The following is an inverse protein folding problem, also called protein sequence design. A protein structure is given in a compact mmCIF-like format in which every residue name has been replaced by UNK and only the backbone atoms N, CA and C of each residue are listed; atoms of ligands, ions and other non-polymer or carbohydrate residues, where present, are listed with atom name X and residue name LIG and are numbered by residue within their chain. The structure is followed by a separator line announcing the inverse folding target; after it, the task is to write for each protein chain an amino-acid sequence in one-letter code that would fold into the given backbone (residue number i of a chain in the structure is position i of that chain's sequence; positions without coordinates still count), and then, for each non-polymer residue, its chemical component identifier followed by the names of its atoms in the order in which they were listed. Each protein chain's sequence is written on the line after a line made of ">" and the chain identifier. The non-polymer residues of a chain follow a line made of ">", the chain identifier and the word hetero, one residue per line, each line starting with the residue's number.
data_IF_546891824977
#
_entry.id   IF_546891824977
#
_cell.length_a   1.000
_cell.length_b   1.000
_cell.length_c   1.000
_cell.angle_alpha   90.00
_cell.angle_beta   90.00
_cell.angle_gamma   90.00
#
_symmetry.space_group_name_H-M   'P 1'
#
loop_
_entity.id
_entity.type
_entity.pdbx_description
1 polymer ?
#
# COMPACT_ATOMS: atom_id res chain seq x y z
N UNK A 1 69.65 -6.59 -5.19
CA UNK A 1 68.20 -5.94 -5.39
C UNK A 1 67.32 -6.33 -5.94
N UNK A 2 67.35 -7.71 -6.91
CA UNK A 2 66.36 -8.19 -7.58
C UNK A 2 65.18 -8.78 -6.98
N UNK A 3 65.74 -9.61 -5.77
CA UNK A 3 64.56 -10.48 -4.86
C UNK A 3 63.30 -9.30 -4.37
N UNK A 4 63.77 -7.92 -4.07
CA UNK A 4 62.55 -7.06 -3.20
C UNK A 4 61.80 -6.30 -4.67
N UNK A 5 62.19 -6.55 -5.68
CA UNK A 5 61.34 -5.95 -6.94
C UNK A 5 60.53 -7.37 -7.08
N UNK A 6 60.80 -8.76 -7.40
CA UNK A 6 60.05 -9.70 -7.36
C UNK A 6 59.09 -9.84 -6.09
N UNK A 7 59.07 -9.21 -4.96
CA UNK A 7 58.14 -9.17 -3.87
C UNK A 7 57.31 -8.75 -3.80
N UNK A 8 57.65 -7.61 -4.29
CA UNK A 8 56.55 -5.82 -4.58
C UNK A 8 56.00 -6.28 -5.89
N UNK A 9 56.40 -7.02 -6.76
CA UNK A 9 55.59 -7.20 -7.86
C UNK A 9 54.31 -8.14 -8.02
N UNK A 10 55.00 -9.44 -7.25
CA UNK A 10 53.66 -10.63 -6.57
C UNK A 10 52.86 -9.63 -5.67
N UNK A 11 53.32 -8.91 -4.54
CA UNK A 11 52.58 -8.37 -3.72
C UNK A 11 51.13 -7.31 -4.49
N UNK A 12 51.67 -6.46 -5.76
CA UNK A 12 51.14 -5.51 -6.35
C UNK A 12 49.92 -6.75 -6.82
N UNK A 13 50.50 -7.77 -7.82
CA UNK A 13 50.12 -8.67 -8.69
C UNK A 13 48.40 -8.92 -7.67
N UNK A 14 48.53 -9.94 -6.91
CA UNK A 14 47.91 -10.38 -5.75
C UNK A 14 46.85 -9.16 -4.91
N UNK A 15 47.22 -8.21 -4.81
CA UNK A 15 46.27 -7.04 -4.49
C UNK A 15 46.01 -6.95 -5.31
N UNK A 16 45.53 -6.25 -6.61
CA UNK A 16 45.40 -6.12 -7.91
C UNK A 16 44.33 -7.00 -8.24
N UNK A 17 44.45 -8.45 -8.55
CA UNK A 17 43.91 -9.43 -8.45
C UNK A 17 43.00 -9.46 -7.33
N UNK A 18 43.15 -9.12 -6.17
CA UNK A 18 42.10 -9.79 -4.79
C UNK A 18 40.91 -8.43 -5.27
N UNK A 19 41.43 -7.16 -5.83
CA UNK A 19 40.24 -5.90 -6.04
C UNK A 19 39.84 -6.63 -7.23
N UNK A 20 40.27 -6.95 -8.10
CA UNK A 20 39.22 -7.82 -9.08
C UNK A 20 38.39 -8.49 -9.46
N UNK A 21 38.61 -9.54 -8.19
CA UNK A 21 37.85 -10.34 -7.72
C UNK A 21 36.54 -9.97 -6.74
N UNK A 22 37.01 -8.85 -6.19
CA UNK A 22 35.86 -8.43 -5.84
C UNK A 22 35.00 -7.37 -6.13
N UNK A 23 35.36 -6.93 -7.28
CA UNK A 23 34.41 -5.90 -7.82
C UNK A 23 33.44 -6.95 -8.77
N UNK A 24 34.14 -8.24 -9.19
CA UNK A 24 33.64 -8.93 -9.52
C UNK A 24 32.22 -9.99 -8.99
N UNK A 25 32.44 -10.27 -8.09
CA UNK A 25 31.51 -10.59 -6.90
C UNK A 25 30.66 -9.42 -6.50
N UNK A 26 30.99 -8.48 -6.48
CA UNK A 26 29.85 -7.23 -6.19
C UNK A 26 29.05 -6.91 -7.04
N UNK A 27 29.50 -7.02 -8.51
CA UNK A 27 28.82 -6.97 -9.82
C UNK A 27 27.74 -8.06 -9.85
N UNK A 28 28.26 -9.30 -9.80
CA UNK A 28 27.38 -10.87 -9.86
C UNK A 28 26.21 -10.66 -8.65
N UNK A 29 26.50 -10.12 -7.39
CA UNK A 29 25.36 -9.96 -6.28
C UNK A 29 24.88 -9.09 -6.21
N UNK A 30 25.48 -8.02 -7.26
CA UNK A 30 23.68 -6.82 -7.48
C UNK A 30 22.99 -7.09 -8.95
N UNK A 31 23.51 -8.18 -9.83
CA UNK A 31 22.90 -8.45 -10.90
C UNK A 31 21.98 -9.53 -10.38
N UNK A 32 22.11 -10.50 -9.41
CA UNK A 32 21.60 -11.38 -8.91
C UNK A 32 20.48 -10.89 -7.93
N UNK A 33 20.60 -9.54 -6.92
CA UNK A 33 19.50 -9.15 -6.28
C UNK A 33 18.59 -8.33 -6.95
N UNK A 34 19.14 -7.48 -7.77
CA UNK A 34 18.42 -6.61 -9.28
C UNK A 34 17.30 -7.75 -9.90
N UNK A 35 17.58 -8.90 -10.37
CA UNK A 35 16.56 -9.71 -10.93
C UNK A 35 15.81 -10.50 -10.06
N UNK A 36 16.32 -10.80 -8.88
CA UNK A 36 15.78 -11.42 -8.37
C UNK A 36 14.64 -10.63 -7.48
N UNK A 37 14.98 -9.28 -6.78
CA UNK A 37 14.15 -8.26 -6.65
C UNK A 37 13.36 -7.77 -7.43
N UNK A 38 13.12 -7.99 -9.20
CA UNK A 38 12.39 -7.62 -9.31
C UNK A 38 10.85 -8.99 -10.10
N UNK A 39 11.50 -10.26 -9.39
CA UNK A 39 10.52 -11.29 -8.66
C UNK A 39 9.67 -10.86 -7.84
N UNK A 40 10.51 -10.62 -6.53
CA UNK A 40 9.94 -10.45 -5.27
C UNK A 40 9.13 -9.14 -5.62
N UNK A 41 9.10 -8.20 -5.99
CA UNK A 41 8.23 -6.87 -6.61
C UNK A 41 6.92 -7.57 -7.08
N UNK A 42 7.06 -7.90 -8.31
CA UNK A 42 5.90 -8.29 -8.90
C UNK A 42 5.25 -9.06 -7.97
N UNK A 43 5.75 -10.53 -7.10
CA UNK A 43 5.09 -11.68 -6.35
C UNK A 43 3.88 -10.54 -5.99
N UNK A 44 5.17 -9.63 -4.64
CA UNK A 44 3.81 -8.93 -3.65
C UNK A 44 3.26 -8.54 -4.10
N UNK A 45 2.96 -7.38 -5.80
CA UNK A 45 1.95 -6.90 -6.40
C UNK A 45 1.01 -7.80 -6.48
N UNK A 46 1.04 -9.28 -7.29
CA UNK A 46 0.15 -10.33 -6.85
C UNK A 46 -0.61 -10.58 -5.86
N UNK A 47 0.09 -11.01 -4.64
CA UNK A 47 -0.22 -11.21 -3.41
C UNK A 47 -1.22 -10.16 -2.88
N UNK A 48 -0.49 -8.90 -3.13
CA UNK A 48 -1.62 -7.15 -2.81
C UNK A 48 -2.89 -8.00 -2.71
N UNK A 49 -3.18 -7.62 -4.89
CA UNK A 49 -4.13 -8.11 -5.46
C UNK A 49 -5.07 -9.39 -4.85
N UNK A 50 -4.44 -10.39 -4.24
CA UNK A 50 -5.30 -11.35 -3.73
C UNK A 50 -5.78 -11.38 -2.54
N UNK A 51 -4.60 -10.77 -1.61
CA UNK A 51 -5.47 -10.92 -0.77
C UNK A 51 -6.47 -9.46 -0.40
N UNK A 52 -6.36 -8.13 -1.50
CA UNK A 52 -7.27 -7.43 -1.57
C UNK A 52 -8.82 -8.13 -1.98
N UNK A 53 -8.60 -8.74 -2.82
CA UNK A 53 -9.81 -9.30 -3.57
C UNK A 53 -10.12 -10.37 -2.71
N UNK A 54 -9.76 -10.94 -1.86
CA UNK A 54 -10.45 -11.94 -0.50
C UNK A 54 -10.93 -11.45 0.41
N UNK A 55 -11.04 -10.16 0.84
CA UNK A 55 -11.83 -9.19 1.97
C UNK A 55 -12.40 -7.67 1.27
N UNK A 56 -12.55 -7.94 -0.30
CA UNK A 56 -13.51 -7.05 -0.69
C UNK A 56 -15.07 -8.35 -0.48
N UNK A 57 -15.80 -6.93 -0.67
CA UNK A 57 -17.62 -7.29 -0.75
C UNK A 57 -17.39 -7.77 -1.86
N UNK A 58 -17.94 -9.62 -2.09
CA UNK A 58 -18.15 -9.95 -3.56
C UNK A 58 -19.42 -9.47 -4.02
N UNK A 59 -20.31 -8.65 -3.42
CA UNK A 59 -21.93 -8.37 -4.08
C UNK A 59 -21.67 -7.44 -5.30
N UNK A 60 -20.97 -6.71 -5.57
CA UNK A 60 -20.42 -5.44 -6.45
C UNK A 60 -19.72 -6.02 -7.70
N UNK A 61 -19.01 -6.81 -7.79
CA UNK A 61 -17.87 -7.68 -8.75
C UNK A 61 -16.99 -6.61 -9.46
N UNK A 62 -17.64 -5.69 -9.29
CA UNK A 62 -16.93 -4.33 -10.37
C UNK A 62 -15.64 -3.99 -9.49
N UNK A 63 -15.63 -4.01 -7.92
CA UNK A 63 -14.46 -4.03 -7.10
C UNK A 63 -13.40 -4.72 -7.15
N UNK A 64 -14.09 -6.04 -7.56
CA UNK A 64 -13.00 -7.27 -7.43
C UNK A 64 -12.66 -7.18 -8.26
N UNK A 65 -12.95 -7.26 -9.79
CA UNK A 65 -12.40 -7.25 -10.98
C UNK A 65 -11.46 -5.35 -11.14
N UNK A 66 -11.54 -4.73 -10.07
CA UNK A 66 -10.88 -3.31 -10.69
C UNK A 66 -9.61 -3.37 -9.19
N UNK A 67 -9.45 -4.53 -8.64
CA UNK A 67 -8.14 -4.47 -7.91
C UNK A 67 -7.19 -4.90 -9.21
N UNK A 68 -6.20 -4.57 -9.56
CA UNK A 68 -4.83 -4.53 -10.38
C UNK A 68 -3.80 -4.51 -10.37
N UNK A 69 -2.67 -5.32 -10.05
CA UNK A 69 -1.65 -5.08 -10.46
C UNK A 69 -0.84 -4.37 -12.20
N UNK A 70 -0.42 -3.35 -11.78
CA UNK A 70 -0.06 -2.39 -13.02
C UNK A 70 1.52 -2.22 -12.75
N UNK A 71 2.36 -3.19 -14.06
CA UNK A 71 3.44 -2.47 -14.32
C UNK A 71 3.65 -0.87 -14.64
N UNK A 72 4.41 -0.02 -14.33
CA UNK A 72 4.57 1.12 -14.94
C UNK A 72 6.29 1.76 -15.07
N UNK A 73 7.21 1.84 -16.08
CA UNK A 73 8.66 1.94 -15.83
C UNK A 73 8.97 0.63 -15.63
N UNK A 74 9.02 -0.41 -15.26
CA UNK A 74 9.94 -1.59 -14.48
C UNK A 74 9.69 -1.53 -12.59
N UNK A 75 8.49 -0.71 -12.59
CA UNK A 75 7.56 -0.87 -11.00
C UNK A 75 6.50 -1.21 -11.34
N UNK A 76 6.09 -2.23 -10.13
CA UNK A 76 5.11 -2.71 -10.10
C UNK A 76 4.61 -1.77 -8.86
N UNK A 77 3.41 -1.55 -9.43
CA UNK A 77 2.37 -0.19 -8.78
C UNK A 77 0.86 -1.34 -8.53
N UNK A 78 0.17 -1.27 -7.18
CA UNK A 78 -1.63 -1.50 -7.18
C UNK A 78 -2.15 -0.66 -7.18
N UNK A 79 -3.34 -0.94 -8.21
CA UNK A 79 -4.48 0.26 -8.20
C UNK A 79 -5.70 -1.05 -7.69
N UNK A 80 -6.69 -0.20 -7.27
CA UNK A 80 -7.93 -0.33 -6.39
C UNK A 80 -9.25 1.10 -7.26
N UNK A 81 -9.70 0.39 -8.29
CA UNK A 81 -10.63 1.00 -8.31
C UNK A 81 -11.96 0.65 -9.33
N UNK A 82 -13.05 1.04 -9.00
CA UNK A 82 -14.50 0.77 -9.24
C UNK A 82 -15.55 1.63 -9.73
N UNK A 83 -14.79 2.55 -11.02
CA UNK A 83 -15.99 3.52 -11.32
C UNK A 83 -16.51 2.65 -12.47
N UNK A 84 -17.92 3.50 -12.62
CA UNK A 84 -18.43 2.93 -13.59
C UNK A 84 -17.94 3.87 -14.76
N UNK A 85 -18.03 3.17 -16.12
CA UNK A 85 -17.29 3.64 -17.13
C UNK A 85 -18.66 4.68 -17.84
N UNK A 86 -20.01 4.45 -17.67
CA UNK A 86 -21.30 4.79 -18.21
C UNK A 86 -21.72 6.52 -17.07
N UNK A 87 -21.00 6.32 -15.91
CA UNK A 87 -21.43 7.92 -15.29
C UNK A 87 -20.12 8.23 -14.85
N UNK A 88 -19.63 9.79 -15.59
CA UNK A 88 -18.19 9.87 -15.58
C UNK A 88 -18.92 11.00 -13.96
N UNK A 89 -19.79 11.04 -12.87
CA UNK A 89 -19.85 11.92 -11.73
C UNK A 89 -19.97 10.60 -10.93
N UNK A 90 -19.85 9.53 -11.16
CA UNK A 90 -19.50 8.20 -9.94
C UNK A 90 -18.73 8.15 -9.63
N UNK A 91 -19.16 8.86 -7.95
CA UNK A 91 -17.54 8.46 -7.02
C UNK A 91 -17.15 6.97 -7.23
N UNK A 92 -15.47 7.03 -6.91
CA UNK A 92 -15.18 5.31 -7.29
C UNK A 92 -15.75 4.67 -6.04
N UNK A 93 -16.16 3.68 -6.13
CA UNK A 93 -16.52 2.69 -4.98
C UNK A 93 -15.71 1.83 -4.41
N UNK A 94 -14.64 1.82 -4.80
CA UNK A 94 -13.28 1.33 -4.28
C UNK A 94 -13.08 2.16 -2.53
N UNK A 95 -12.86 3.40 -2.80
CA UNK A 95 -12.77 4.48 -1.94
C UNK A 95 -14.21 4.47 -0.90
N UNK A 96 -14.93 4.44 -1.42
CA UNK A 96 -16.04 4.22 -0.71
C UNK A 96 -16.39 2.91 0.51
N UNK A 97 -15.88 1.92 -0.17
CA UNK A 97 -15.77 0.73 0.91
C UNK A 97 -14.73 0.91 1.87
N UNK A 98 -13.40 1.11 1.28
CA UNK A 98 -12.35 1.12 2.07
C UNK A 98 -12.62 1.97 3.14
N UNK A 99 -13.43 3.14 3.18
CA UNK A 99 -13.67 4.12 4.24
C UNK A 99 -15.06 4.61 4.71
N UNK A 100 -15.99 3.76 3.96
CA UNK A 100 -17.22 4.07 4.60
C UNK A 100 -18.07 5.46 4.06
N UNK A 101 -19.00 5.01 4.75
CA UNK A 101 -20.02 6.54 4.28
C UNK A 101 -21.10 6.81 5.60
N UNK A 102 -21.32 8.55 5.73
CA UNK A 102 -22.08 8.74 6.62
C UNK A 102 -23.59 8.74 6.48
N UNK A 103 -24.05 8.52 7.36
CA UNK A 103 -25.96 8.93 7.59
C UNK A 103 -26.23 10.26 7.05
N UNK A 104 -26.88 10.44 5.83
CA UNK A 104 -27.40 11.63 5.31
C UNK A 104 -27.18 12.21 3.85
N UNK A 105 -27.74 12.69 3.31
CA UNK A 105 -27.41 13.26 1.77
C UNK A 105 -26.49 11.95 1.34
N UNK A 106 -27.20 11.42 -0.01
CA UNK A 106 -26.69 10.15 -0.59
C UNK A 106 -25.06 10.64 -1.39
N UNK A 107 -24.22 10.04 -1.00
CA UNK A 107 -22.84 9.87 -1.69
C UNK A 107 -22.34 10.92 -1.66
N UNK A 108 -22.52 11.63 -0.61
CA UNK A 108 -21.29 12.86 -0.68
C UNK A 108 -20.13 13.18 0.26
N UNK A 109 -20.45 12.17 1.38
CA UNK A 109 -19.57 12.38 2.54
C UNK A 109 -18.97 11.27 2.67
N UNK A 110 -17.93 11.16 3.12
CA UNK A 110 -16.91 10.10 3.39
C UNK A 110 -16.94 9.97 4.38
N UNK A 111 -16.38 8.78 5.68
CA UNK A 111 -16.10 8.98 6.59
C UNK A 111 -14.74 9.56 6.82
N UNK A 112 -14.70 10.67 7.86
CA UNK A 112 -13.80 11.70 8.17
C UNK A 112 -12.89 11.29 9.30
N UNK A 113 -12.11 11.68 9.67
CA UNK A 113 -12.07 11.44 11.34
C UNK A 113 -12.56 11.50 12.33
N UNK A 114 -13.61 12.91 12.35
CA UNK A 114 -14.61 12.60 13.51
C UNK A 114 -15.49 11.36 13.21
N UNK A 115 -15.71 10.91 12.62
CA UNK A 115 -16.63 9.54 12.04
C UNK A 115 -15.74 8.38 13.44
N UNK A 116 -14.48 8.26 13.28
CA UNK A 116 -13.65 7.96 14.70
C UNK A 116 -13.29 8.44 15.72
N UNK A 117 -14.18 9.32 15.97
CA UNK A 117 -13.99 10.09 17.08
C UNK A 117 -15.44 9.25 17.72
N UNK A 118 -15.06 9.30 19.61
CA UNK A 118 -15.72 8.93 20.32
C UNK A 118 -17.46 10.52 19.76
N UNK A 119 -18.14 9.32 19.55
CA UNK A 119 -19.79 9.65 19.46
C UNK A 119 -20.15 10.17 20.63
N UNK A 120 -20.49 11.55 20.94
CA UNK A 120 -21.43 11.65 22.32
C UNK A 120 -22.27 11.04 22.07
N UNK A 121 -22.34 10.08 23.17
CA UNK A 121 -23.55 8.85 23.53
C UNK A 121 -24.93 9.87 23.37
N UNK A 122 -24.73 10.97 23.75
CA UNK A 122 -26.45 11.96 23.82
C UNK A 122 -25.85 12.59 23.11
N UNK A 123 -26.75 12.84 21.60
CA UNK A 123 -26.80 14.26 20.84
C UNK A 123 -27.40 15.49 21.41
N UNK A 124 -26.28 16.02 22.45
CA UNK A 124 -26.26 16.97 22.92
C UNK A 124 -26.79 18.37 22.42
N UNK A 125 -28.03 18.61 21.85
CA UNK A 125 -28.70 20.20 21.80
C UNK A 125 -27.81 20.77 22.45
N UNK A 126 -27.35 21.46 21.12
CA UNK A 126 -27.22 23.34 21.69
C UNK A 126 -27.76 24.18 22.11
N UNK A 127 -27.76 24.46 23.29
CA UNK A 127 -29.09 25.31 24.04
C UNK A 127 -28.33 26.76 23.87
N UNK A 128 -29.04 27.23 22.94
CA UNK A 128 -28.74 28.39 22.51
C UNK A 128 -28.29 29.57 23.37
N UNK A 129 -26.64 30.08 23.86
CA UNK A 129 -26.16 29.97 25.20
C UNK A 129 -26.88 31.48 25.68
N UNK A 130 -27.53 32.35 24.72
CA UNK A 130 -27.94 33.74 24.67
C UNK A 130 -29.70 33.43 25.14
N UNK A 131 -30.09 32.54 24.83
CA UNK A 131 -31.57 32.74 25.08
C UNK A 131 -32.00 31.41 25.90
N UNK A 132 -31.37 30.81 26.02
CA UNK A 132 -31.51 29.74 27.01
C UNK A 132 -32.17 28.53 26.32
N UNK A 133 -32.91 28.84 25.17
CA UNK A 133 -33.77 27.82 24.30
C UNK A 133 -33.07 26.40 23.47
N UNK A 134 -33.28 25.61 23.54
CA UNK A 134 -32.88 24.49 22.79
C UNK A 134 -33.37 25.10 21.30
N UNK A 135 -32.31 25.22 20.56
CA UNK A 135 -32.72 25.26 18.98
C UNK A 135 -33.99 24.57 19.27
N UNK A 136 -34.83 25.11 17.83
CA UNK A 136 -35.75 23.95 16.85
C UNK A 136 -35.19 23.44 15.72
N UNK A 137 -35.31 22.40 15.63
CA UNK A 137 -34.72 21.63 14.33
C UNK A 137 -35.92 22.24 13.41
N UNK A 138 -35.57 23.27 12.98
CA UNK A 138 -36.67 23.37 11.46
C UNK A 138 -36.43 21.87 11.13
N UNK A 139 -37.55 21.25 10.35
CA UNK A 139 -37.73 20.37 9.86
C UNK A 139 -37.66 20.75 8.68
N UNK A 140 -36.50 21.13 8.44
CA UNK A 140 -36.22 21.80 6.43
C UNK A 140 -35.91 20.80 5.59
N UNK A 141 -35.81 19.22 6.06
CA UNK A 141 -35.51 17.91 5.52
C UNK A 141 -35.93 16.90 4.94
N UNK A 142 -37.60 17.29 5.46
CA UNK A 142 -38.44 16.43 4.99
C UNK A 142 -38.66 15.93 3.66
N UNK A 143 -38.39 16.59 2.54
CA UNK A 143 -38.41 16.72 1.00
C UNK A 143 -37.24 16.50 0.74
N UNK A 144 -35.68 16.17 1.05
CA UNK A 144 -34.91 16.16 -0.10
C UNK A 144 -33.86 15.66 0.60
N UNK A 145 -34.00 14.35 -0.49
CA UNK A 145 -32.69 13.60 -0.35
C UNK A 145 -32.78 12.21 0.39
N UNK A 146 -33.76 11.39 -0.63
CA UNK A 146 -33.51 9.99 0.00
C UNK A 146 -31.88 9.80 1.05
N UNK A 147 -31.62 9.98 2.28
CA UNK A 147 -30.63 9.65 2.93
C UNK A 147 -30.18 7.92 3.37
N UNK A 148 -28.99 7.88 2.47
CA UNK A 148 -28.59 6.71 2.52
C UNK A 148 -28.10 6.60 4.33
N UNK A 149 -28.54 5.27 5.18
CA UNK A 149 -28.17 4.96 6.66
C UNK A 149 -26.78 5.32 6.49
N UNK A 150 -26.01 5.51 5.63
CA UNK A 150 -24.30 5.00 6.16
C UNK A 150 -24.12 3.66 6.30
N UNK A 151 -22.78 3.32 5.46
CA UNK A 151 -22.10 2.08 5.63
C UNK A 151 -20.94 2.36 5.98
N UNK A 152 -20.93 1.28 7.37
CA UNK A 152 -19.36 1.21 8.21
C UNK A 152 -18.59 0.78 7.05
N UNK A 153 -17.14 1.08 7.07
CA UNK A 153 -15.77 0.56 7.09
C UNK A 153 -15.50 -0.81 6.53
N UNK A 154 -15.27 -1.17 5.26
CA UNK A 154 -15.15 -2.40 5.30
C UNK A 154 -13.29 -2.13 4.83
N UNK A 155 -12.24 -2.15 5.35
CA UNK A 155 -10.88 -2.16 4.76
C UNK A 155 -10.77 -3.02 4.32
N UNK A 156 -9.82 -3.47 3.31
CA UNK A 156 -9.61 -4.30 2.11
C UNK A 156 -8.22 -3.95 1.88
N UNK A 157 -7.87 -2.75 1.20
CA UNK A 157 -6.57 -2.38 0.41
C UNK A 157 -5.43 -2.48 1.46
N UNK A 158 -5.43 -1.25 2.27
CA UNK A 158 -4.15 -1.01 3.17
C UNK A 158 -3.99 -2.50 4.03
N UNK A 159 -4.57 -3.05 4.35
CA UNK A 159 -4.01 -3.98 5.57
C UNK A 159 -3.81 -4.98 4.74
N UNK A 160 -4.10 -5.23 3.50
CA UNK A 160 -3.26 -6.47 2.35
C UNK A 160 -2.14 -5.85 2.31
N UNK A 161 -2.10 -4.14 1.59
CA UNK A 161 -0.50 -3.82 1.00
C UNK A 161 0.29 -4.01 2.70
N UNK A 162 -0.17 -3.59 3.41
CA UNK A 162 0.94 -3.37 5.25
C UNK A 162 1.15 -4.84 5.71
N UNK A 163 0.79 -6.09 5.22
CA UNK A 163 0.77 -7.39 5.73
C UNK A 163 2.12 -7.91 4.55
N UNK A 164 1.85 -7.69 3.37
CA UNK A 164 2.48 -7.89 2.02
C UNK A 164 4.09 -7.55 1.82
N UNK A 165 3.53 -6.04 2.55
CA UNK A 165 5.15 -5.13 2.51
C UNK A 165 6.12 -5.48 3.90
N UNK A 166 5.31 -6.22 4.82
CA UNK A 166 6.10 -6.58 6.34
C UNK A 166 6.87 -8.13 5.58
N UNK A 167 6.00 -8.92 4.83
CA UNK A 167 6.50 -10.60 3.91
C UNK A 167 7.91 -10.07 3.28
N UNK A 168 7.32 -9.33 2.25
CA UNK A 168 8.30 -8.25 1.45
C UNK A 168 9.54 -8.06 2.01
N UNK A 169 9.50 -7.55 3.38
CA UNK A 169 10.64 -6.58 3.72
C UNK A 169 11.56 -7.92 4.54
N UNK A 170 10.71 -9.10 5.23
CA UNK A 170 11.73 -10.63 5.33
C UNK A 170 12.11 -11.45 4.31
N UNK A 171 11.76 -11.23 2.97
CA UNK A 171 12.33 -12.16 2.10
C UNK A 171 13.34 -11.56 1.42
N UNK A 172 13.51 -9.42 1.33
CA UNK A 172 14.56 -9.27 1.09
C UNK A 172 16.19 -8.81 1.76
N UNK A 173 15.51 -9.16 3.10
CA UNK A 173 16.61 -9.55 4.41
C UNK A 173 17.18 -10.57 3.64
N UNK A 174 16.49 -12.04 3.48
CA UNK A 174 16.75 -13.20 3.41
C UNK A 174 17.52 -13.54 2.01
N UNK A 175 16.51 -12.77 0.79
CA UNK A 175 17.23 -12.96 -0.08
C UNK A 175 19.13 -12.14 -0.45
N UNK A 176 19.35 -11.04 0.39
CA UNK A 176 20.17 -10.40 0.99
C UNK A 176 21.61 -11.42 1.40
N UNK A 177 21.28 -11.98 2.52
CA UNK A 177 21.71 -13.15 3.37
C UNK A 177 22.46 -14.00 2.61
N UNK A 178 21.03 -14.84 1.31
CA UNK A 178 21.60 -15.77 0.62
C UNK A 178 22.41 -15.30 -0.40
N UNK A 179 22.45 -14.35 -0.94
CA UNK A 179 23.45 -13.63 -1.83
C UNK A 179 24.84 -13.46 -1.35
N UNK A 180 24.97 -13.08 -0.09
CA UNK A 180 26.02 -12.65 0.49
C UNK A 180 26.99 -14.09 1.17
N UNK A 181 26.09 -14.76 1.50
CA UNK A 181 26.53 -16.54 1.45
C UNK A 181 27.52 -17.06 0.24
N UNK A 182 26.27 -17.07 -1.09
CA UNK A 182 26.50 -17.33 -1.88
C UNK A 182 28.35 -17.08 -3.16
N UNK A 183 28.58 -15.82 -2.27
CA UNK A 183 29.88 -14.71 -2.77
C UNK A 183 31.05 -15.30 -1.45
N UNK A 184 30.35 -15.85 -0.62
CA UNK A 184 31.37 -16.29 0.62
C UNK A 184 32.06 -14.74 1.51
N UNK A 185 31.02 -14.00 1.75
CA UNK A 185 31.08 -12.30 2.00
C UNK A 185 30.32 -12.79 3.63
N UNK A 186 30.23 -13.28 4.39
CA UNK A 186 29.79 -14.04 5.86
C UNK A 186 30.78 -15.19 6.40
#
# INVERSE_FOLDING_TARGET
>A
MIGELVSLARLGYAAVSGVDALVASLTRMGLHLALRGRALDRQAAEDIVERARARVPQDTGRLFSGIEATEVDGVWGVQASAVNPRDPREMDYAFLVEHGTWPGVRGERVADAAYFGPRDPDGALAVNPRTGRRYRRADANRRTRRTHPGTPPHPYFWPSVNEVMAERGLAADALINEAANREGLT
#
